data_IF_165471189611
#
_entry.id   IF_165471189611
#
_cell.length_a   1.000
_cell.length_b   1.000
_cell.length_c   1.000
_cell.angle_alpha   90.00
_cell.angle_beta   90.00
_cell.angle_gamma   90.00
#
_symmetry.space_group_name_H-M   'P 1'
#
loop_
_entity.id
_entity.type
_entity.pdbx_description
1 polymer ?
#
# COMPACT_ATOMS: atom_id res chain seq x y z
N UNK A 1 -7.27 -10.01 -5.91
CA UNK A 1 -5.41 -10.72 -5.59
C UNK A 1 -4.92 -10.54 -4.47
N UNK A 2 -4.27 -11.44 -3.90
CA UNK A 2 -3.40 -11.01 -2.58
C UNK A 2 -2.06 -10.44 -2.55
N UNK A 3 -1.47 -9.65 -1.53
CA UNK A 3 -0.34 -9.10 -1.44
C UNK A 3 0.76 -9.87 -1.70
N UNK A 4 0.63 -11.35 -1.84
CA UNK A 4 1.77 -11.85 -2.12
C UNK A 4 1.79 -11.93 -3.72
N UNK A 5 0.92 -12.34 -4.19
CA UNK A 5 0.28 -11.96 -5.90
C UNK A 5 0.95 -10.24 -5.97
N UNK A 6 1.03 -9.23 -5.52
CA UNK A 6 1.22 -8.23 -5.62
C UNK A 6 2.65 -8.06 -5.87
N UNK A 7 3.57 -8.95 -4.63
CA UNK A 7 4.94 -8.80 -4.67
C UNK A 7 5.67 -9.59 -6.11
N UNK A 8 4.41 -10.62 -6.78
CA UNK A 8 5.30 -11.26 -7.59
C UNK A 8 5.63 -10.61 -8.83
N UNK A 9 3.90 -9.68 -9.18
CA UNK A 9 3.92 -8.28 -9.93
C UNK A 9 4.98 -7.72 -9.58
N UNK A 10 4.95 -7.00 -9.00
CA UNK A 10 6.40 -5.91 -8.66
C UNK A 10 7.88 -6.68 -9.15
N UNK A 11 8.24 -8.13 -8.97
CA UNK A 11 9.20 -8.27 -9.33
C UNK A 11 9.27 -8.37 -11.22
N UNK A 12 8.15 -8.58 -11.53
CA UNK A 12 8.58 -8.54 -13.23
C UNK A 12 7.94 -7.20 -14.01
N UNK A 13 7.13 -6.08 -13.13
CA UNK A 13 6.47 -5.28 -13.80
C UNK A 13 7.46 -3.69 -13.25
N UNK A 14 8.54 -4.02 -14.18
CA UNK A 14 9.96 -3.02 -13.56
C UNK A 14 9.22 -1.49 -14.24
N UNK A 15 8.58 -1.65 -14.70
CA UNK A 15 8.21 -0.01 -15.62
C UNK A 15 6.97 0.44 -14.97
N UNK A 16 5.92 0.17 -14.47
CA UNK A 16 4.89 -0.16 -14.07
C UNK A 16 5.00 0.94 -13.41
N UNK A 17 3.48 2.31 -13.41
CA UNK A 17 3.28 3.47 -13.34
C UNK A 17 2.66 3.50 -12.64
N UNK A 18 1.08 3.41 -12.38
CA UNK A 18 -0.22 3.34 -12.20
C UNK A 18 -0.75 1.44 -12.17
N UNK A 19 -1.68 1.72 -11.10
CA UNK A 19 -2.18 0.12 -10.71
C UNK A 19 -3.38 0.70 -10.48
N UNK A 20 -4.43 0.02 -11.19
CA UNK A 20 -5.89 -0.48 -10.04
C UNK A 20 -6.03 -2.04 -10.02
N UNK A 21 -6.20 -1.95 -8.96
CA UNK A 21 -6.59 -3.70 -8.58
C UNK A 21 -7.60 -3.69 -7.26
N UNK A 22 -8.08 -4.66 -7.32
CA UNK A 22 -8.61 -5.01 -5.68
C UNK A 22 -7.47 -6.40 -5.20
N UNK A 23 -6.80 -5.80 -3.96
CA UNK A 23 -5.77 -6.44 -3.11
C UNK A 23 -7.17 -6.72 -1.63
N UNK A 24 -6.63 -8.08 -1.27
CA UNK A 24 -7.31 -9.05 -0.51
C UNK A 24 -5.66 -8.48 0.29
N UNK A 25 -6.08 -7.99 1.10
CA UNK A 25 -5.18 -7.55 2.54
C UNK A 25 -4.89 -7.46 3.50
N UNK A 26 -6.28 -8.82 3.74
CA UNK A 26 -7.09 -9.27 5.22
C UNK A 26 -5.40 -10.42 5.74
N UNK A 27 -4.42 -11.01 4.55
CA UNK A 27 -3.28 -11.38 5.39
C UNK A 27 -2.24 -11.11 4.22
N UNK A 28 -1.60 -10.33 5.88
CA UNK A 28 -0.14 -9.99 5.23
C UNK A 28 1.32 -11.02 5.25
N UNK A 29 1.69 -11.39 4.39
CA UNK A 29 2.78 -12.20 4.03
C UNK A 29 3.44 -11.79 4.99
N UNK A 30 4.77 -12.62 5.27
CA UNK A 30 5.83 -12.26 6.10
C UNK A 30 6.63 -11.62 5.45
N UNK A 31 7.41 -9.99 5.60
CA UNK A 31 8.09 -9.46 4.70
C UNK A 31 9.52 -9.70 5.42
N UNK A 32 10.50 -10.40 4.19
CA UNK A 32 11.99 -10.76 4.78
C UNK A 32 12.55 -9.15 4.58
N UNK A 33 13.05 -8.75 5.62
CA UNK A 33 13.76 -7.51 5.10
C UNK A 33 15.04 -7.91 4.85
N UNK A 34 15.38 -8.90 4.21
CA UNK A 34 16.63 -9.28 3.98
C UNK A 34 17.16 -8.26 2.68
N UNK A 35 18.29 -7.32 2.73
CA UNK A 35 18.77 -6.67 1.72
C UNK A 35 18.52 -7.15 0.23
N UNK A 36 18.92 -8.56 0.07
CA UNK A 36 19.27 -9.61 -1.04
C UNK A 36 17.86 -10.16 -1.66
N UNK A 37 16.69 -10.01 -0.60
CA UNK A 37 15.28 -10.01 -1.22
C UNK A 37 14.38 -8.87 -1.55
N UNK A 38 15.32 -8.01 -1.37
CA UNK A 38 14.24 -6.46 -1.50
C UNK A 38 13.56 -6.32 -2.85
N UNK A 39 12.94 -6.77 -3.41
CA UNK A 39 11.98 -6.26 -4.92
C UNK A 39 11.74 -4.69 -4.36
N UNK A 40 12.00 -4.10 -4.78
CA UNK A 40 11.95 -2.71 -5.32
C UNK A 40 11.46 -2.14 -6.54
N UNK A 41 10.46 -2.28 -6.74
CA UNK A 41 9.28 -1.41 -7.81
C UNK A 41 9.78 0.02 -7.77
N UNK A 42 10.17 0.96 -8.39
CA UNK A 42 10.66 2.23 -8.04
C UNK A 42 9.79 2.96 -9.07
N UNK A 43 8.94 2.51 -9.80
CA UNK A 43 7.93 3.91 -10.64
C UNK A 43 6.45 3.92 -10.19
N UNK A 44 6.06 2.57 -9.71
CA UNK A 44 4.47 2.87 -9.26
C UNK A 44 4.39 3.78 -8.13
N UNK A 45 3.70 5.06 -8.14
CA UNK A 45 3.49 6.21 -7.71
C UNK A 45 2.01 6.11 -7.52
N UNK A 46 1.13 5.19 -7.62
CA UNK A 46 -0.61 5.11 -7.56
C UNK A 46 -0.83 3.77 -7.56
N UNK A 47 -1.31 3.42 -6.80
CA UNK A 47 -2.22 2.51 -6.32
C UNK A 47 -3.64 2.37 -6.06
N UNK A 48 -4.30 2.10 -7.28
CA UNK A 48 -6.14 2.41 -6.38
C UNK A 48 -6.47 0.69 -6.12
N UNK A 49 -6.93 0.44 -4.90
CA UNK A 49 -7.44 -0.60 -4.23
C UNK A 49 -8.85 -0.60 -4.05
N UNK A 50 -10.08 0.32 -4.88
CA UNK A 50 -11.00 -0.04 -5.16
C UNK A 50 -11.95 -0.37 -3.50
N UNK A 51 -12.64 -1.49 -3.24
CA UNK A 51 -13.14 -1.26 -2.01
C UNK A 51 -12.34 -2.87 -1.67
N UNK A 52 -10.93 -2.83 -1.45
CA UNK A 52 -10.49 -3.81 -0.93
C UNK A 52 -10.35 -3.96 0.66
N UNK A 53 -10.60 -4.98 1.07
CA UNK A 53 -10.41 -4.92 2.82
C UNK A 53 -9.10 -5.63 3.00
N UNK A 54 -8.79 -4.47 4.38
CA UNK A 54 -7.47 -4.39 5.46
C UNK A 54 -7.30 -5.40 6.28
N UNK A 55 -7.23 -5.63 6.79
CA UNK A 55 -6.86 -6.46 8.30
C UNK A 55 -5.97 -5.52 9.31
N UNK A 56 -4.75 -5.00 8.63
CA UNK A 56 -3.83 -3.81 9.71
C UNK A 56 -3.00 -3.31 8.79
N UNK A 57 -3.31 -1.79 9.00
CA UNK A 57 -3.29 -0.48 7.94
C UNK A 57 -1.28 -0.57 7.91
N UNK A 58 -0.81 -0.56 9.13
CA UNK A 58 0.18 -0.46 9.82
C UNK A 58 1.27 -1.52 9.21
N UNK A 59 1.38 -2.62 9.05
CA UNK A 59 1.79 -3.55 8.51
C UNK A 59 1.55 -3.87 6.99
N UNK A 60 0.29 -3.58 6.31
CA UNK A 60 0.20 -3.49 4.81
C UNK A 60 0.88 -2.21 4.60
N UNK A 61 0.75 -1.11 5.26
CA UNK A 61 2.02 0.30 4.82
C UNK A 61 3.60 -0.16 4.83
N UNK A 62 4.16 -1.02 5.82
CA UNK A 62 5.02 -1.26 5.81
C UNK A 62 5.56 -2.42 4.47
N UNK A 63 4.43 -3.62 4.15
CA UNK A 63 4.88 -4.40 3.45
C UNK A 63 4.93 -3.73 1.74
N UNK A 64 4.14 -2.54 1.50
CA UNK A 64 3.68 -1.98 0.71
C UNK A 64 4.70 -0.82 -0.47
N UNK A 65 5.63 -0.38 1.25
CA UNK A 65 6.48 0.67 1.20
C UNK A 65 8.26 0.19 0.75
N UNK A 66 7.84 -1.43 1.31
CA UNK A 66 8.93 -1.99 0.64
C UNK A 66 9.25 -2.36 -0.77
N UNK A 67 7.82 -3.07 -1.29
CA UNK A 67 8.01 -3.32 -2.46
C UNK A 67 7.54 -2.26 -3.53
N UNK A 68 7.53 -0.71 -3.27
CA UNK A 68 6.80 0.66 -3.61
C UNK A 68 7.60 1.21 -3.27
N UNK A 69 8.67 1.90 -3.31
CA UNK A 69 9.22 3.06 -2.46
C UNK A 69 9.11 4.33 -2.33
N UNK A 70 8.49 4.77 -4.31
CA UNK A 70 7.96 5.54 -4.94
C UNK A 70 6.74 5.70 -4.71
N UNK A 71 5.34 5.01 -4.12
CA UNK A 71 4.29 4.66 -3.91
C UNK A 71 3.85 5.98 -3.39
N UNK A 72 2.90 6.55 -3.29
CA UNK A 72 2.23 8.32 -3.06
C UNK A 72 1.02 8.01 -3.07
N UNK A 73 0.26 8.18 -4.43
CA UNK A 73 -0.97 7.75 -4.41
C UNK A 73 -1.91 6.51 -4.03
N UNK A 74 -2.83 6.67 -3.57
CA UNK A 74 -3.93 5.79 -2.71
C UNK A 74 -5.20 6.00 -3.59
N UNK A 75 -5.66 5.22 -4.59
CA UNK A 75 -7.10 5.42 -4.68
C UNK A 75 -8.17 4.48 -4.34
N UNK A 76 -8.74 4.83 -3.61
CA UNK A 76 -10.15 3.47 -3.62
C UNK A 76 -11.65 4.31 -4.16
N UNK A 77 -12.24 2.92 -4.83
CA UNK A 77 -13.77 3.42 -5.96
C UNK A 77 -14.47 4.26 -5.00
N UNK A 78 -14.97 5.50 -5.92
CA UNK A 78 -15.50 7.01 -4.93
C UNK A 78 -15.49 7.37 -4.00
N UNK A 79 -13.80 7.96 -4.77
CA UNK A 79 -13.06 9.01 -3.20
C UNK A 79 -14.05 10.08 -3.21
N UNK A 80 -14.84 10.71 -4.46
CA UNK A 80 -15.75 11.85 -4.08
C UNK A 80 -17.11 11.39 -3.57
N UNK A 81 -17.01 9.90 -3.50
CA UNK A 81 -18.67 9.57 -2.77
C UNK A 81 -18.16 9.83 -1.12
N UNK A 82 -17.31 9.95 -0.67
CA UNK A 82 -17.09 9.26 0.73
C UNK A 82 -16.96 11.49 0.97
N UNK A 83 -17.05 12.13 0.43
CA UNK A 83 -16.61 13.19 0.82
C UNK A 83 -18.15 14.48 1.71
N UNK A 84 -19.42 13.57 0.83
CA UNK A 84 -20.94 13.81 1.25
C UNK A 84 -21.52 12.90 2.11
N UNK A 85 -21.97 14.37 3.39
CA UNK A 85 -22.22 13.93 4.45
C UNK A 85 -23.18 12.63 4.24
N UNK A 86 -22.90 11.54 5.35
CA UNK A 86 -23.62 10.28 5.64
C UNK A 86 -24.96 10.24 5.51
N UNK A 87 -26.06 9.34 4.54
CA UNK A 87 -27.14 9.35 4.40
C UNK A 87 -27.11 8.26 5.72
N UNK A 88 -28.54 8.30 6.46
CA UNK A 88 -29.14 7.21 7.39
C UNK A 88 -28.81 5.86 6.66
N UNK A 89 -29.06 5.67 5.28
CA UNK A 89 -29.87 4.62 4.73
C UNK A 89 -28.10 4.01 3.62
N UNK A 90 -26.73 4.13 4.58
CA UNK A 90 -26.04 3.17 4.09
C UNK A 90 -26.22 1.82 3.86
N UNK A 91 -26.79 1.04 2.98
CA UNK A 91 -26.50 -0.33 2.55
C UNK A 91 -24.93 -1.16 3.07
N UNK A 92 -25.04 -2.29 3.53
CA UNK A 92 -23.90 -2.97 3.89
C UNK A 92 -22.54 -3.12 2.96
N UNK A 93 -23.15 -3.00 1.46
CA UNK A 93 -21.94 -2.45 0.78
C UNK A 93 -21.27 -1.50 1.02
N UNK A 94 -22.26 -0.30 0.77
CA UNK A 94 -21.49 1.47 0.96
C UNK A 94 -20.80 1.28 2.29
N UNK A 95 -21.39 0.76 3.42
CA UNK A 95 -21.13 0.87 4.77
C UNK A 95 -19.56 -0.18 4.99
N UNK A 96 -19.54 -0.95 4.24
CA UNK A 96 -18.03 -2.05 4.03
C UNK A 96 -17.53 -0.92 3.13
N UNK A 97 -17.63 -0.72 1.98
CA UNK A 97 -16.53 0.42 1.01
C UNK A 97 -15.82 1.34 1.90
N UNK A 98 -16.61 2.26 2.42
CA UNK A 98 -16.20 2.86 3.68
C UNK A 98 -15.76 2.61 4.74
N UNK A 99 -15.41 1.68 5.41
CA UNK A 99 -14.74 1.40 6.23
C UNK A 99 -13.28 1.03 5.35
N UNK A 100 -13.63 0.23 4.50
CA UNK A 100 -11.98 -0.26 3.85
C UNK A 100 -11.46 1.21 3.14
N UNK A 101 -11.95 2.49 2.70
CA UNK A 101 -11.76 3.59 2.76
C UNK A 101 -10.91 4.66 3.23
N UNK A 102 -11.35 4.59 5.14
CA UNK A 102 -10.98 5.10 6.22
C UNK A 102 -9.83 4.38 6.32
N UNK A 103 -9.14 2.66 6.43
CA UNK A 103 -8.07 2.18 6.52
C UNK A 103 -6.58 2.50 5.41
N UNK A 104 -7.71 2.43 4.04
CA UNK A 104 -6.51 2.60 3.03
C UNK A 104 -5.85 4.25 3.24
N UNK A 105 -6.61 4.90 3.81
CA UNK A 105 -6.38 6.33 4.13
C UNK A 105 -5.53 6.56 4.84
N UNK A 106 -5.13 5.45 5.91
CA UNK A 106 -4.07 5.13 7.48
C UNK A 106 -2.75 5.18 6.08
N UNK A 107 -2.96 3.87 5.41
CA UNK A 107 -1.81 2.94 4.48
C UNK A 107 -1.49 4.16 3.65
N UNK A 108 -2.04 4.94 2.87
CA UNK A 108 -1.75 5.88 2.31
C UNK A 108 -1.04 7.35 3.20
N UNK A 109 -1.21 7.47 4.25
CA UNK A 109 -0.09 8.29 5.44
C UNK A 109 0.82 7.70 5.53
N UNK A 110 1.02 6.35 6.01
CA UNK A 110 2.19 5.76 6.45
C UNK A 110 3.14 5.12 5.70
N UNK A 111 2.55 5.25 4.51
CA UNK A 111 3.63 4.52 3.08
C UNK A 111 4.87 5.25 3.24
N UNK A 112 4.24 6.68 2.91
CA UNK A 112 5.75 7.67 2.46
C UNK A 112 6.31 7.83 4.15
N UNK A 113 6.24 7.45 5.11
CA UNK A 113 6.79 7.89 6.50
C UNK A 113 7.73 6.61 6.46
N UNK A 114 7.03 5.97 6.61
CA UNK A 114 7.88 4.43 6.05
C UNK A 114 8.87 4.29 5.18
N UNK A 115 8.62 4.72 4.17
CA UNK A 115 9.92 4.51 2.91
C UNK A 115 10.68 5.54 3.28
N UNK A 116 10.32 6.78 3.66
CA UNK A 116 11.43 7.83 4.32
C UNK A 116 12.55 7.24 5.78
N UNK A 117 12.00 6.41 6.53
CA UNK A 117 12.57 5.75 7.74
C UNK A 117 13.62 4.90 6.78
N UNK A 118 13.09 4.19 6.17
CA UNK A 118 13.96 2.44 5.11
C UNK A 118 14.84 3.45 4.52
N UNK A 119 15.34 4.94 4.15
CA UNK A 119 15.95 5.01 3.04
C UNK A 119 17.05 6.00 4.33
N UNK A 120 16.50 6.43 5.22
CA UNK A 120 17.48 6.72 6.31
C UNK A 120 18.65 5.67 6.75
N UNK A 121 17.64 4.45 7.51
CA UNK A 121 18.57 3.49 8.02
C UNK A 121 19.38 2.53 6.67
N UNK A 122 19.12 3.11 5.08
CA UNK A 122 19.91 2.17 4.51
C UNK A 122 21.17 3.37 4.17
N UNK A 123 21.21 4.26 4.07
CA UNK A 123 22.33 5.54 4.18
C UNK A 123 23.09 5.66 5.54
N UNK A 124 22.81 5.10 6.63
CA UNK A 124 23.70 4.90 7.90
C UNK A 124 24.08 3.91 7.81
N UNK A 125 23.50 2.79 7.46
CA UNK A 125 24.32 1.73 7.03
C UNK A 125 25.56 1.62 6.18
N UNK A 126 25.15 2.04 5.29
CA UNK A 126 26.24 2.46 4.40
C UNK A 126 27.31 3.38 4.31
N UNK A 127 27.30 3.98 5.37
CA UNK A 127 28.03 5.38 6.33
C UNK A 127 29.17 4.42 7.63
N UNK A 128 28.29 3.20 7.89
CA UNK A 128 28.59 2.80 9.33
C UNK A 128 30.19 1.75 8.36
N UNK A 129 29.92 1.23 7.58
CA UNK A 129 30.61 -0.09 6.93
C UNK A 129 32.23 0.52 6.17
N UNK A 130 32.24 1.39 5.74
CA UNK A 130 33.31 2.39 4.85
C UNK A 130 34.33 2.95 5.93
#
# INVERSE_FOLDING_TARGET
MTLLELRAFAAHCKDLVSLSINVDSSTVPPFENSPETRISQRRLYSLDVAASPISDPPTVAQFLSGLFPALRGFGTLAEWRWDDPVDDDDDEETAHARACHAQWKQVEALVPIIAAIRREELEWAQVSTG
#
